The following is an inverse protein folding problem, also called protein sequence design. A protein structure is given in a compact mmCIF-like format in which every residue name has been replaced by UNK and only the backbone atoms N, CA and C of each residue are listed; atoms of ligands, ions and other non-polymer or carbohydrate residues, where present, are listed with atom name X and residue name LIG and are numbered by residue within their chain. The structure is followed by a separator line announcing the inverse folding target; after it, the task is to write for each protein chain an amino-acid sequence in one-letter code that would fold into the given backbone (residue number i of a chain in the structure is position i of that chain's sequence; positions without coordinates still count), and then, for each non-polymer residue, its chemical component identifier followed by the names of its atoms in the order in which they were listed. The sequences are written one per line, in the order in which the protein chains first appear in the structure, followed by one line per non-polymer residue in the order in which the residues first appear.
data_IF_977146539796
#
_entry.id   IF_977146539796
#
_cell.length_a   1.000
_cell.length_b   1.000
_cell.length_c   1.000
_cell.angle_alpha   90.00
_cell.angle_beta   90.00
_cell.angle_gamma   90.00
#
_symmetry.space_group_name_H-M   'P 1'
#
loop_
_entity.id
_entity.type
_entity.pdbx_description
1 polymer ?
#
# COMPACT_ATOMS: atom_id res chain seq x y z
N UNK A 1 -7.99 -8.37 -15.61
CA UNK A 1 -7.43 -6.45 -15.83
C UNK A 1 -7.51 -6.08 -14.40
N UNK A 2 -6.34 -5.06 -14.23
CA UNK A 2 -5.93 -4.54 -13.51
C UNK A 2 -6.71 -3.01 -13.57
N UNK A 3 -7.81 -2.99 -12.28
CA UNK A 3 -8.54 -1.98 -12.38
C UNK A 3 -8.14 -0.97 -11.35
N UNK A 4 -8.35 0.25 -11.26
CA UNK A 4 -8.31 1.33 -10.30
C UNK A 4 -9.47 0.78 -9.11
N UNK A 5 -9.31 0.52 -7.94
CA UNK A 5 -10.82 0.68 -7.11
C UNK A 5 -10.35 2.23 -5.91
N UNK A 6 -11.80 2.49 -5.93
CA UNK A 6 -11.64 3.53 -5.18
C UNK A 6 -11.48 3.76 -3.63
N UNK A 7 -10.43 3.93 -3.24
CA UNK A 7 -10.00 3.19 -1.65
C UNK A 7 -11.31 4.39 -0.71
N UNK A 8 -12.10 3.50 -0.01
CA UNK A 8 -12.95 3.94 0.61
C UNK A 8 -12.00 4.54 2.16
N UNK A 9 -12.43 5.54 2.81
CA UNK A 9 -12.06 5.19 4.13
C UNK A 9 -11.97 4.72 5.31
N UNK A 10 -12.58 3.98 5.59
CA UNK A 10 -12.37 1.91 6.29
C UNK A 10 -11.49 1.67 5.71
N UNK A 11 -11.16 1.17 4.33
CA UNK A 11 -10.17 0.76 3.70
C UNK A 11 -9.03 1.52 4.06
N UNK A 12 -8.77 2.66 3.65
CA UNK A 12 -7.54 3.65 4.27
C UNK A 12 -6.87 3.54 5.18
N UNK A 13 -8.15 3.60 6.56
CA UNK A 13 -7.94 3.76 7.92
C UNK A 13 -7.29 1.80 8.35
N UNK A 14 -7.63 1.00 8.02
CA UNK A 14 -7.87 -0.39 8.02
C UNK A 14 -5.41 -0.42 7.38
N UNK A 15 -5.55 -0.34 6.54
CA UNK A 15 -4.00 -0.44 5.99
C UNK A 15 -3.09 0.52 6.55
N UNK A 16 -3.77 1.94 7.08
CA UNK A 16 -2.91 3.00 8.05
C UNK A 16 -2.24 1.99 9.53
N UNK A 17 -3.54 1.53 9.81
CA UNK A 17 -3.27 0.77 11.21
C UNK A 17 -2.41 -0.47 11.22
N UNK A 18 -2.91 -1.40 10.06
CA UNK A 18 -2.00 -2.33 10.03
C UNK A 18 -0.32 -2.46 9.52
N UNK A 19 0.19 -0.83 8.35
CA UNK A 19 1.07 -0.45 8.73
C UNK A 19 1.69 -0.06 9.90
N UNK A 20 1.64 0.64 10.31
CA UNK A 20 1.63 0.67 11.80
C UNK A 20 2.07 -0.56 12.85
N UNK A 21 0.97 -1.20 12.64
CA UNK A 21 1.33 -2.20 13.65
C UNK A 21 2.38 -2.99 13.70
N UNK A 22 2.80 -3.48 12.31
CA UNK A 22 4.06 -3.93 11.31
C UNK A 22 5.39 -3.29 11.46
N UNK A 23 5.14 -1.33 11.99
CA UNK A 23 6.27 -0.73 11.87
C UNK A 23 7.15 -1.03 9.84
N UNK A 24 5.90 -0.82 9.03
CA UNK A 24 6.20 -0.72 7.80
C UNK A 24 6.52 0.96 7.64
N UNK A 25 7.83 1.16 6.90
CA UNK A 25 8.43 2.08 5.70
C UNK A 25 7.60 1.96 4.67
N UNK A 26 7.67 0.72 4.13
CA UNK A 26 7.16 1.13 2.42
C UNK A 26 6.24 -0.61 2.90
N UNK A 27 4.98 -0.67 2.27
CA UNK A 27 5.07 -2.31 2.39
C UNK A 27 3.27 -2.55 1.28
N UNK A 28 3.14 -3.74 1.40
CA UNK A 28 1.69 -3.75 0.39
C UNK A 28 0.43 -4.91 1.39
N UNK A 29 -0.56 -4.40 1.45
CA UNK A 29 -1.32 -4.82 2.24
C UNK A 29 -2.43 -5.66 1.01
N UNK A 30 -2.81 -6.88 1.21
CA UNK A 30 -3.62 -7.56 0.09
C UNK A 30 -5.08 -7.74 1.30
N UNK A 31 -5.92 -6.89 0.46
CA UNK A 31 -7.47 -6.90 1.12
C UNK A 31 -8.24 -7.66 0.48
N UNK A 32 -9.24 -8.00 0.97
CA UNK A 32 -10.30 -9.30 0.43
C UNK A 32 -12.02 -8.46 0.50
N UNK A 33 -12.62 -7.64 -0.08
CA UNK A 33 -13.89 -7.61 0.35
C UNK A 33 -14.95 -9.04 0.10
N UNK A 34 -15.53 -8.83 1.47
CA UNK A 34 -16.60 -9.90 1.32
C UNK A 34 -17.52 -9.69 2.35
N UNK A 35 -19.27 -10.13 1.46
CA UNK A 35 -20.15 -9.82 2.10
C UNK A 35 -20.62 -8.36 2.93
N UNK A 36 -19.66 -7.12 2.16
CA UNK A 36 -19.89 -6.15 2.20
C UNK A 36 -18.41 -5.39 3.67
N UNK A 37 -17.96 -6.78 4.02
CA UNK A 37 -16.71 -6.20 5.17
C UNK A 37 -15.37 -6.89 4.53
N UNK A 38 -14.45 -5.84 5.27
CA UNK A 38 -13.15 -5.79 4.18
C UNK A 38 -12.36 -6.54 5.40
N UNK A 39 -11.20 -7.47 4.63
CA UNK A 39 -10.28 -8.15 5.16
C UNK A 39 -8.82 -8.42 4.74
N UNK A 40 -8.02 -8.23 5.93
CA UNK A 40 -6.28 -8.20 5.78
C UNK A 40 -6.35 -10.02 5.24
N UNK A 41 -5.38 -10.08 4.15
CA UNK A 41 -5.14 -11.59 3.29
C UNK A 41 -3.80 -11.46 3.70
N UNK A 42 -2.82 -10.91 3.31
CA UNK A 42 -1.25 -10.51 3.19
C UNK A 42 -0.27 -9.30 4.17
N UNK A 43 0.35 -9.16 4.33
CA UNK A 43 1.33 -8.22 5.17
C UNK A 43 2.66 -8.29 4.37
N UNK A 44 2.94 -7.69 3.12
CA UNK A 44 4.33 -7.65 2.73
C UNK A 44 5.41 -6.60 2.54
N UNK A 45 6.24 -7.40 3.32
CA UNK A 45 7.13 -5.88 3.46
C UNK A 45 8.28 -5.20 2.63
N UNK A 46 7.80 -6.03 1.75
CA UNK A 46 8.85 -5.85 0.38
C UNK A 46 8.16 -6.18 -1.31
N UNK A 47 6.93 -5.58 -1.04
CA UNK A 47 5.98 -5.52 -2.02
C UNK A 47 6.89 -5.38 -3.78
N UNK A 48 6.40 -5.88 -5.17
CA UNK A 48 6.75 -5.38 -6.03
C UNK A 48 5.65 -4.64 -6.57
N UNK A 49 6.28 -2.86 -6.43
CA UNK A 49 5.23 -2.21 -7.68
C UNK A 49 5.56 -2.28 -9.15
N UNK A 50 5.63 -2.66 -9.46
CA UNK A 50 6.03 -2.95 -11.34
C UNK A 50 4.59 -2.25 -11.80
N UNK A 51 3.63 -3.40 -11.29
CA UNK A 51 2.47 -3.50 -12.23
C UNK A 51 1.42 -2.15 -11.32
N UNK A 52 1.85 -2.17 -10.23
CA UNK A 52 0.90 -0.85 -9.43
C UNK A 52 1.18 0.48 -9.95
N UNK A 53 2.56 0.39 -10.56
CA UNK A 53 3.38 1.23 -11.22
C UNK A 53 2.65 2.18 -12.57
N UNK A 54 1.66 0.83 -13.12
CA UNK A 54 1.18 1.28 -14.36
C UNK A 54 -0.75 1.79 -14.57
N UNK A 55 -0.80 1.65 -13.53
CA UNK A 55 -1.96 2.61 -12.74
C UNK A 55 -1.86 3.66 -12.01
N UNK A 56 -1.04 3.64 -11.42
CA UNK A 56 -0.51 5.04 -10.39
C UNK A 56 -0.28 6.50 -11.05
N UNK A 57 -0.68 7.57 -10.94
CA UNK A 57 -0.26 8.64 -11.43
C UNK A 57 1.45 9.05 -10.50
N UNK A 58 1.43 8.34 -9.59
CA UNK A 58 2.98 9.07 -8.89
C UNK A 58 3.80 8.12 -9.45
N UNK A 59 4.67 8.41 -9.73
CA UNK A 59 6.00 7.71 -9.82
C UNK A 59 6.49 7.13 -8.45
N UNK A 60 6.01 6.05 -8.25
CA UNK A 60 6.81 4.96 -6.77
C UNK A 60 7.68 5.32 -6.57
N UNK A 61 9.00 5.11 -7.54
CA UNK A 61 10.31 5.17 -7.47
C UNK A 61 10.73 6.38 -6.97
N UNK A 62 10.25 6.99 -7.26
CA UNK A 62 10.63 8.78 -7.18
C UNK A 62 10.42 9.13 -5.78
N UNK A 63 9.26 8.28 -5.40
CA UNK A 63 8.88 8.47 -3.86
C UNK A 63 9.48 7.72 -2.64
N UNK A 64 9.85 6.53 -3.04
CA UNK A 64 10.40 5.41 -2.39
C UNK A 64 12.20 5.92 -2.79
N UNK A 65 13.11 6.66 -3.14
CA UNK A 65 14.10 7.07 -3.21
C UNK A 65 14.20 8.29 -2.49
N UNK A 66 13.33 9.34 -2.22
CA UNK A 66 13.04 10.55 -2.39
C UNK A 66 13.18 10.41 -0.42
N UNK A 67 11.59 9.27 0.32
CA UNK A 67 12.00 8.99 1.19
C UNK A 67 13.05 8.23 2.12
N UNK A 68 13.75 7.31 1.22
CA UNK A 68 14.72 6.75 2.00
C UNK A 68 15.81 7.62 1.83
N UNK A 69 15.79 8.77 1.62
CA UNK A 69 17.18 9.81 1.34
C UNK A 69 16.52 10.43 2.67
N UNK A 70 15.38 10.80 3.05
CA UNK A 70 15.17 11.53 4.55
C UNK A 70 15.64 11.04 5.57
N UNK A 71 16.07 9.48 5.56
CA UNK A 71 16.75 8.58 6.41
C UNK A 71 18.32 9.15 6.61
N UNK A 72 18.60 9.02 5.43
CA UNK A 72 19.88 9.36 5.61
C UNK A 72 20.30 10.90 6.20
N UNK A 73 19.78 11.81 6.38
CA UNK A 73 19.86 13.25 6.84
C UNK A 73 19.41 13.52 8.00
#
# INVERSE_FOLDING_TARGET
MLEKFAITDEVKKMCIKVSKLFKLGYGGIDIKKNKGKYYVLEVNSIPSWKAIQKISKKNITEVLVSDFLKVLE
#
